data_IF_402867894311
#
_entry.id   IF_402867894311
#
_cell.length_a   1.000
_cell.length_b   1.000
_cell.length_c   1.000
_cell.angle_alpha   90.00
_cell.angle_beta   90.00
_cell.angle_gamma   90.00
#
_symmetry.space_group_name_H-M   'P 1'
#
loop_
_entity.id
_entity.type
_entity.pdbx_description
1 polymer ?
#
# COMPACT_ATOMS: atom_id res chain seq x y z
N UNK A 1 0.55 -12.98 5.96
CA UNK A 1 -0.16 -11.34 6.74
C UNK A 1 1.30 -10.57 6.84
N UNK A 2 0.62 -9.54 6.82
CA UNK A 2 1.65 -7.79 7.10
C UNK A 2 1.79 -8.14 8.77
N UNK A 3 0.78 -8.03 9.69
CA UNK A 3 0.83 -8.10 10.45
C UNK A 3 0.91 -9.36 11.27
N UNK A 4 1.69 -9.21 12.68
CA UNK A 4 1.49 -10.46 13.23
C UNK A 4 -0.28 -10.82 14.09
N UNK A 5 -0.11 -11.88 14.33
CA UNK A 5 -1.42 -12.72 15.07
C UNK A 5 -1.47 -12.59 16.84
N UNK A 6 -2.47 -11.90 17.57
CA UNK A 6 -2.75 -11.93 18.86
C UNK A 6 -1.60 -12.99 19.41
N UNK A 7 -1.26 -14.31 18.82
CA UNK A 7 -0.63 -15.21 19.83
C UNK A 7 1.15 -14.35 19.39
N UNK A 8 1.58 -14.09 18.15
CA UNK A 8 2.72 -13.38 17.85
C UNK A 8 2.90 -12.24 18.05
N UNK A 9 2.29 -11.54 18.32
CA UNK A 9 1.77 -9.94 18.81
C UNK A 9 2.81 -9.30 19.75
N UNK A 10 2.47 -9.96 21.16
CA UNK A 10 3.72 -9.28 22.12
C UNK A 10 4.93 -9.86 21.65
N UNK A 11 5.52 -10.53 21.08
CA UNK A 11 7.11 -10.57 20.64
C UNK A 11 7.27 -9.53 19.74
N UNK A 12 6.37 -9.61 18.73
CA UNK A 12 6.52 -8.57 17.89
C UNK A 12 6.61 -6.98 18.34
N UNK A 13 5.90 -6.35 18.90
CA UNK A 13 5.62 -5.49 20.15
C UNK A 13 7.31 -5.34 20.53
N UNK A 14 7.59 -5.79 21.31
CA UNK A 14 8.98 -6.08 22.13
C UNK A 14 10.09 -5.93 21.06
N UNK A 15 10.07 -6.73 19.62
CA UNK A 15 10.91 -5.91 18.91
C UNK A 15 10.69 -4.89 18.05
N UNK A 16 9.84 -4.36 18.07
CA UNK A 16 9.64 -3.12 17.27
C UNK A 16 10.45 -1.96 18.79
N UNK A 17 10.16 -2.34 19.85
CA UNK A 17 11.02 -1.24 20.61
C UNK A 17 12.38 -1.21 20.88
N UNK A 18 12.54 -2.91 20.99
CA UNK A 18 14.06 -2.60 21.06
C UNK A 18 14.83 -2.50 19.82
N UNK A 19 14.08 -2.05 18.22
CA UNK A 19 14.74 -1.45 16.99
C UNK A 19 15.00 0.28 17.21
N UNK A 20 14.14 0.66 18.38
CA UNK A 20 13.67 2.25 18.45
C UNK A 20 14.38 3.08 19.31
N UNK A 21 14.71 1.85 20.52
CA UNK A 21 15.57 2.01 21.39
C UNK A 21 16.91 2.30 21.78
N UNK A 22 17.79 2.54 20.60
CA UNK A 22 18.49 3.22 20.42
C UNK A 22 18.85 4.76 19.88
N UNK A 23 17.93 4.86 19.31
CA UNK A 23 17.73 5.94 19.14
C UNK A 23 16.71 6.96 19.92
N UNK A 24 16.47 6.92 21.18
CA UNK A 24 15.51 7.18 22.07
C UNK A 24 13.92 7.10 21.79
N UNK A 25 13.88 5.84 21.52
CA UNK A 25 12.02 5.17 21.08
C UNK A 25 11.62 5.92 20.15
N UNK A 26 10.46 5.47 20.01
CA UNK A 26 9.53 6.09 19.07
C UNK A 26 9.09 7.36 19.85
N UNK A 27 9.08 8.25 18.15
CA UNK A 27 8.22 9.57 18.49
C UNK A 27 6.89 9.92 18.11
N UNK A 28 6.27 10.86 18.46
CA UNK A 28 4.73 11.08 18.82
C UNK A 28 3.71 10.19 18.16
N UNK A 29 3.97 10.10 16.50
CA UNK A 29 3.28 9.82 16.10
C UNK A 29 3.38 7.93 15.42
N UNK A 30 4.54 7.79 15.69
CA UNK A 30 5.03 6.24 15.47
C UNK A 30 4.35 5.99 17.13
N UNK A 31 4.16 6.06 18.09
CA UNK A 31 3.99 5.89 19.16
C UNK A 31 2.20 5.86 19.23
N UNK A 32 1.73 6.80 18.60
CA UNK A 32 0.35 7.20 18.92
C UNK A 32 -0.20 5.76 17.59
N UNK A 33 0.38 5.54 17.05
CA UNK A 33 0.08 4.42 15.77
C UNK A 33 0.10 3.24 16.26
N UNK A 34 1.49 3.21 17.05
CA UNK A 34 1.20 1.62 17.65
C UNK A 34 0.55 1.12 19.23
N UNK A 35 0.42 2.16 19.77
CA UNK A 35 -0.92 2.32 20.56
C UNK A 35 -2.02 1.93 19.97
N UNK A 36 -2.62 2.49 18.71
CA UNK A 36 -4.15 2.12 18.06
C UNK A 36 -3.78 0.92 17.40
N UNK A 37 -2.58 0.21 17.05
CA UNK A 37 -2.50 -0.79 16.16
C UNK A 37 -2.67 -1.68 17.50
N UNK A 38 -1.99 -1.33 18.54
CA UNK A 38 -2.09 -2.52 19.88
C UNK A 38 -3.36 -2.86 20.31
N UNK A 39 -4.45 -2.30 20.42
CA UNK A 39 -5.27 -2.16 21.19
C UNK A 39 -6.19 -2.65 19.61
N UNK A 40 -6.43 -2.18 18.54
CA UNK A 40 -6.90 -2.33 17.47
C UNK A 40 -6.99 -3.86 17.10
N UNK A 41 -5.82 -4.69 16.56
CA UNK A 41 -5.78 -5.29 15.93
C UNK A 41 -5.37 -6.87 17.30
N UNK A 42 -5.11 -6.92 18.18
CA UNK A 42 -4.86 -7.25 19.15
C UNK A 42 -5.02 -7.33 20.78
N UNK A 43 -5.99 -6.47 21.07
CA UNK A 43 -6.77 -6.16 22.13
C UNK A 43 -5.43 -5.86 23.35
N UNK A 44 -4.34 -5.39 22.93
CA UNK A 44 -2.98 -5.35 23.95
C UNK A 44 -2.67 -3.54 24.29
N UNK A 45 -2.29 -3.34 25.56
CA UNK A 45 -1.90 -2.29 25.73
C UNK A 45 -0.26 -1.95 25.81
N UNK A 46 -0.14 -0.91 24.87
CA UNK A 46 1.46 -0.91 24.22
C UNK A 46 2.29 -0.58 26.02
N UNK A 47 1.80 -0.06 26.93
CA UNK A 47 2.15 0.32 28.30
C UNK A 47 2.69 -1.43 28.72
N UNK A 48 2.00 -1.96 28.80
CA UNK A 48 2.76 -3.31 29.15
C UNK A 48 3.67 -4.48 28.15
N UNK A 49 4.03 -3.80 27.59
CA UNK A 49 5.35 -4.26 26.31
C UNK A 49 6.46 -3.76 26.87
N UNK A 50 6.91 -4.65 27.45
CA UNK A 50 8.78 -4.59 28.02
C UNK A 50 9.95 -4.54 27.40
N UNK A 51 10.72 -3.46 27.61
CA UNK A 51 12.07 -3.53 26.83
C UNK A 51 12.20 -5.08 26.75
N UNK A 52 12.77 -5.64 26.03
CA UNK A 52 13.78 -6.98 25.68
C UNK A 52 14.57 -6.82 24.96
N UNK A 53 15.97 -7.36 26.03
CA UNK A 53 17.20 -7.73 24.97
C UNK A 53 17.27 -8.12 23.94
N UNK A 54 18.00 -7.63 22.78
CA UNK A 54 18.04 -7.85 21.07
C UNK A 54 18.20 -9.56 20.87
N UNK A 55 18.90 -10.26 22.08
CA UNK A 55 19.71 -11.57 22.02
C UNK A 55 18.79 -12.37 21.90
N UNK A 56 17.42 -12.26 23.39
CA UNK A 56 16.76 -12.81 23.13
C UNK A 56 15.95 -13.32 21.90
N UNK A 57 15.95 -12.70 20.76
CA UNK A 57 15.02 -12.69 19.32
C UNK A 57 15.68 -13.69 18.69
N UNK A 58 16.90 -14.17 19.20
CA UNK A 58 17.86 -15.34 18.29
C UNK A 58 16.81 -16.75 17.86
N UNK A 59 16.26 -16.93 18.74
CA UNK A 59 15.43 -18.07 19.09
C UNK A 59 13.58 -18.11 18.09
N UNK A 60 13.28 -16.77 17.85
CA UNK A 60 12.33 -16.46 17.70
C UNK A 60 11.92 -16.69 16.16
N UNK A 61 11.01 -17.54 15.63
CA UNK A 61 10.61 -17.94 14.69
C UNK A 61 10.65 -17.03 13.35
N UNK A 62 11.21 -17.04 12.15
CA UNK A 62 11.72 -16.53 11.36
C UNK A 62 10.26 -15.61 10.49
N UNK A 63 9.56 -16.13 10.73
CA UNK A 63 8.47 -15.88 10.46
C UNK A 63 7.75 -14.45 11.23
N UNK A 64 7.57 -14.93 12.66
CA UNK A 64 7.77 -13.80 13.49
C UNK A 64 8.44 -12.63 13.36
N UNK A 65 9.89 -12.79 12.75
CA UNK A 65 10.40 -11.79 12.94
C UNK A 65 10.32 -10.61 11.51
N UNK A 66 9.81 -11.41 10.66
CA UNK A 66 9.49 -10.74 9.30
C UNK A 66 8.23 -10.22 9.67
N UNK A 67 7.20 -10.55 10.08
CA UNK A 67 6.06 -9.62 10.42
C UNK A 67 6.26 -8.40 11.57
N UNK A 68 7.70 -8.55 12.44
CA UNK A 68 7.81 -7.67 13.42
C UNK A 68 8.64 -6.85 12.20
N UNK A 69 9.46 -7.25 11.22
CA UNK A 69 10.18 -6.19 10.21
C UNK A 69 9.15 -5.26 9.23
N UNK A 70 7.75 -5.95 9.22
CA UNK A 70 6.88 -5.01 8.26
C UNK A 70 6.54 -3.69 8.94
N UNK A 71 6.12 -4.09 10.60
CA UNK A 71 5.84 -3.50 11.63
C UNK A 71 6.95 -1.64 11.72
N UNK A 72 7.96 -2.72 11.63
CA UNK A 72 9.24 -1.53 12.09
C UNK A 72 9.67 -0.59 10.82
N UNK A 73 8.85 -1.23 9.98
CA UNK A 73 9.24 -0.70 8.42
C UNK A 73 8.35 0.37 7.88
N UNK A 74 6.74 0.63 8.89
CA UNK A 74 5.94 1.48 8.57
C UNK A 74 6.17 2.45 9.78
N UNK A 75 6.99 2.48 10.75
CA UNK A 75 7.17 3.30 11.54
C UNK A 75 7.97 3.99 11.40
N UNK A 76 8.82 3.14 11.02
CA UNK A 76 10.12 4.27 10.27
C UNK A 76 10.03 5.16 9.23
N UNK A 77 8.93 4.87 8.20
CA UNK A 77 8.85 5.56 7.33
C UNK A 77 7.62 6.25 7.37
N UNK A 78 7.10 6.59 8.61
CA UNK A 78 6.19 7.37 9.10
C UNK A 78 7.32 8.78 9.87
N UNK A 79 8.48 8.83 10.21
CA UNK A 79 9.16 9.36 10.78
C UNK A 79 9.33 10.47 9.56
N UNK A 80 9.07 12.34 10.06
CA UNK A 80 9.00 13.06 8.86
C UNK A 80 9.89 14.05 9.74
N UNK A 81 11.15 15.04 9.60
CA UNK A 81 11.66 13.88 8.50
C UNK A 81 12.20 12.57 9.16
N UNK A 82 12.81 11.52 8.00
CA UNK A 82 13.20 10.52 8.78
C UNK A 82 15.00 10.67 9.09
N UNK A 83 14.80 10.55 10.69
CA UNK A 83 16.20 10.84 10.57
C UNK A 83 17.10 9.55 10.61
N UNK A 84 18.71 9.65 10.01
CA UNK A 84 19.62 8.77 9.50
C UNK A 84 19.69 7.90 11.10
N UNK A 85 19.97 8.32 12.23
CA UNK A 85 20.01 7.51 12.97
C UNK A 85 18.99 6.43 13.31
N UNK A 86 17.59 6.65 13.04
CA UNK A 86 16.46 5.66 13.21
C UNK A 86 16.67 4.72 12.02
N UNK A 87 16.83 5.22 10.42
CA UNK A 87 17.02 4.27 9.75
C UNK A 87 18.50 3.30 9.67
N UNK A 88 19.45 3.81 10.53
CA UNK A 88 20.18 3.28 10.54
C UNK A 88 20.35 1.72 11.95
N UNK A 89 19.95 2.28 12.85
CA UNK A 89 19.25 1.08 14.09
C UNK A 89 18.40 0.12 13.22
N UNK A 90 17.50 0.72 12.54
CA UNK A 90 16.45 -0.47 12.31
C UNK A 90 17.27 -1.16 11.23
N UNK A 91 18.33 -0.89 10.40
CA UNK A 91 18.29 -1.55 9.67
C UNK A 91 19.62 -2.52 10.57
N UNK A 92 20.50 -2.11 11.03
CA UNK A 92 21.69 -2.38 12.25
C UNK A 92 21.17 -4.04 12.80
N UNK A 93 19.56 -3.72 13.37
CA UNK A 93 18.77 -4.58 14.10
C UNK A 93 18.37 -5.50 13.03
N UNK A 94 17.41 -5.55 12.17
CA UNK A 94 17.48 -6.10 11.31
C UNK A 94 18.16 -6.97 10.78
N UNK A 95 19.61 -6.75 10.24
CA UNK A 95 20.83 -7.44 9.68
C UNK A 95 21.26 -8.43 11.27
N UNK A 96 21.06 -8.06 12.40
CA UNK A 96 21.22 -8.84 13.74
C UNK A 96 20.52 -10.05 13.80
N UNK A 97 19.36 -10.28 13.32
CA UNK A 97 18.13 -11.24 13.72
C UNK A 97 17.85 -12.07 12.32
N UNK A 98 18.76 -11.28 11.10
CA UNK A 98 18.69 -12.49 10.06
C UNK A 98 17.11 -11.63 9.64
N UNK A 99 16.63 -10.57 9.49
CA UNK A 99 15.54 -10.42 8.74
C UNK A 99 15.97 -10.13 7.04
N UNK A 100 14.99 -10.35 6.38
CA UNK A 100 15.36 -9.62 5.08
C UNK A 100 14.60 -8.96 4.67
N UNK A 101 15.60 -7.40 4.96
CA UNK A 101 14.78 -6.53 4.54
C UNK A 101 14.74 -5.59 3.11
N UNK A 102 14.95 -6.80 2.36
CA UNK A 102 15.07 -6.63 0.87
C UNK A 102 13.56 -5.70 0.03
N UNK A 103 12.59 -5.91 1.29
CA UNK A 103 11.43 -4.93 0.92
C UNK A 103 11.54 -3.38 1.14
N UNK A 104 12.42 -2.84 2.46
CA UNK A 104 12.62 -1.84 2.98
C UNK A 104 13.99 -1.33 1.73
N UNK A 105 14.99 -2.04 1.37
CA UNK A 105 15.85 -1.44 0.34
C UNK A 105 14.93 -0.84 -0.87
N UNK A 106 13.87 -2.17 -1.13
CA UNK A 106 13.53 -2.12 -2.66
C UNK A 106 12.48 -0.87 -2.14
N UNK A 107 11.60 -0.70 -1.40
CA UNK A 107 10.72 0.76 -1.16
C UNK A 107 11.87 1.60 -0.86
N UNK A 108 13.17 1.85 -0.45
CA UNK A 108 14.47 3.36 -0.28
C UNK A 108 14.78 3.22 -1.48
N UNK A 109 14.97 1.97 -2.34
CA UNK A 109 15.34 2.41 -3.83
C UNK A 109 14.16 2.47 -4.83
N UNK A 110 13.34 2.76 -4.49
CA UNK A 110 11.81 3.06 -5.55
C UNK A 110 11.44 4.63 -4.67
N UNK A 111 12.12 4.92 -3.53
CA UNK A 111 12.39 6.22 -3.40
C UNK A 111 13.07 7.21 -3.96
N UNK A 112 14.72 6.42 -4.24
CA UNK A 112 16.19 7.16 -4.81
C UNK A 112 15.89 7.25 -6.11
N UNK A 113 15.18 6.07 -7.38
CA UNK A 113 15.19 6.74 -8.40
C UNK A 113 14.24 5.42 -9.86
N UNK A 114 13.64 4.36 -8.91
CA UNK A 114 12.96 3.28 -9.98
C UNK A 114 11.86 2.85 -9.72
N UNK A 115 11.06 3.50 -10.03
CA UNK A 115 9.09 3.16 -10.12
C UNK A 115 9.03 2.07 -11.49
N UNK A 116 9.94 2.30 -12.58
CA UNK A 116 9.86 1.59 -13.82
C UNK A 116 10.41 0.17 -13.12
N UNK A 117 11.54 0.13 -12.77
CA UNK A 117 11.99 -1.08 -12.53
C UNK A 117 11.00 -2.55 -11.71
N UNK A 118 10.34 -1.48 -10.47
CA UNK A 118 9.29 -2.29 -10.00
C UNK A 118 8.35 -2.75 -10.84
N UNK A 119 7.63 -1.49 -11.46
CA UNK A 119 6.68 -2.02 -12.61
C UNK A 119 7.19 -3.10 -13.52
N UNK A 120 8.39 -2.84 -13.90
CA UNK A 120 8.76 -3.72 -14.77
C UNK A 120 9.17 -5.39 -13.97
N UNK A 121 9.26 -5.14 -13.27
CA UNK A 121 9.21 -6.75 -12.20
C UNK A 121 8.22 -6.94 -11.76
N UNK A 122 7.15 -6.55 -11.60
CA UNK A 122 5.93 -6.25 -11.31
C UNK A 122 4.88 -6.95 -12.40
N UNK A 123 5.92 -6.39 -13.55
CA UNK A 123 5.75 -7.16 -15.03
C UNK A 123 5.76 -8.23 -15.50
N UNK A 124 7.51 -8.51 -14.78
CA UNK A 124 8.50 -9.58 -15.10
C UNK A 124 8.13 -10.93 -14.16
N UNK A 125 7.56 -10.78 -12.70
CA UNK A 125 6.76 -11.80 -12.14
C UNK A 125 5.73 -10.98 -11.94
N UNK A 126 5.16 -10.46 -13.32
CA UNK A 126 3.47 -10.63 -13.16
C UNK A 126 2.98 -12.54 -13.34
N UNK A 127 2.87 -12.54 -12.14
CA UNK A 127 1.99 -14.18 -12.14
C UNK A 127 0.53 -13.81 -12.11
N UNK A 128 0.41 -12.79 -13.75
CA UNK A 128 -1.00 -12.48 -14.45
C UNK A 128 -0.56 -12.83 -15.67
N UNK A 129 0.67 -12.94 -16.08
CA UNK A 129 1.06 -13.29 -17.97
C UNK A 129 0.72 -14.53 -18.38
N UNK A 130 -0.69 -15.00 -18.77
CA UNK A 130 -0.55 -15.54 -20.00
C UNK A 130 -1.21 -14.87 -21.24
N UNK A 131 -0.42 -14.16 -21.96
CA UNK A 131 -0.50 -13.88 -23.65
C UNK A 131 0.66 -13.35 -23.71
N UNK A 132 1.41 -12.72 -23.27
CA UNK A 132 1.84 -11.43 -23.77
C UNK A 132 3.75 -11.44 -24.00
N UNK A 133 4.02 -12.74 -23.81
CA UNK A 133 5.71 -12.69 -23.99
C UNK A 133 5.81 -13.45 -24.90
N UNK A 134 4.53 -13.56 -25.73
CA UNK A 134 5.52 -14.49 -27.18
C UNK A 134 5.76 -13.55 -28.59
N UNK A 135 5.32 -12.35 -28.58
CA UNK A 135 4.88 -11.39 -29.38
C UNK A 135 6.80 -11.00 -29.97
N UNK A 136 7.46 -10.65 -28.80
CA UNK A 136 8.71 -9.98 -28.64
C UNK A 136 9.93 -10.63 -29.97
N UNK A 137 9.92 -11.43 -30.33
CA UNK A 137 10.95 -11.75 -31.28
C UNK A 137 10.88 -11.18 -32.85
N UNK A 138 9.76 -10.14 -33.31
CA UNK A 138 9.41 -10.18 -34.83
C UNK A 138 9.30 -8.39 -34.93
N UNK A 139 10.17 -7.63 -34.14
CA UNK A 139 10.73 -6.15 -35.08
C UNK A 139 9.64 -5.29 -34.51
N UNK A 140 8.82 -5.28 -33.48
CA UNK A 140 7.58 -4.01 -33.40
C UNK A 140 8.25 -3.30 -32.02
N UNK A 141 9.64 -3.27 -32.16
CA UNK A 141 9.70 -1.52 -31.49
C UNK A 141 8.97 -0.46 -30.97
N UNK A 142 8.61 -0.17 -32.20
CA UNK A 142 7.54 1.14 -31.91
C UNK A 142 6.04 0.99 -31.62
N UNK A 143 6.00 -0.13 -32.02
CA UNK A 143 4.11 -1.02 -31.41
C UNK A 143 4.97 -0.70 -29.74
N UNK A 144 5.58 -1.91 -29.71
CA UNK A 144 6.04 -1.69 -28.14
C UNK A 144 5.99 -0.62 -27.62
N UNK A 145 6.59 0.76 -27.76
CA UNK A 145 6.93 1.89 -27.17
C UNK A 145 6.07 2.96 -27.52
N UNK A 146 4.80 2.57 -28.50
CA UNK A 146 3.36 2.90 -29.04
C UNK A 146 2.58 2.35 -27.66
N UNK A 147 2.55 1.45 -27.41
CA UNK A 147 1.95 0.32 -26.37
C UNK A 147 2.57 0.82 -25.03
N UNK A 148 3.59 0.71 -24.62
CA UNK A 148 3.76 1.29 -23.20
C UNK A 148 3.54 2.81 -22.99
N UNK A 149 3.49 3.63 -24.04
CA UNK A 149 3.24 5.17 -24.17
C UNK A 149 1.73 5.19 -24.10
N UNK A 150 0.86 4.58 -24.40
CA UNK A 150 -0.68 3.96 -24.39
C UNK A 150 -0.79 3.61 -22.83
N UNK A 151 -0.16 2.51 -22.12
CA UNK A 151 -0.17 2.16 -20.92
C UNK A 151 -0.03 3.51 -19.79
N UNK A 152 0.95 3.67 -20.21
CA UNK A 152 1.33 5.22 -19.23
C UNK A 152 0.64 6.35 -19.64
N UNK A 153 -0.87 6.39 -20.19
CA UNK A 153 -1.66 7.31 -20.55
C UNK A 153 -1.07 9.12 -21.29
N UNK A 154 0.42 8.65 -21.94
CA UNK A 154 1.06 9.78 -22.67
C UNK A 154 -0.15 9.64 -24.26
N UNK A 155 -0.26 8.43 -24.53
CA UNK A 155 -1.51 8.52 -26.02
C UNK A 155 -2.60 7.82 -25.75
N UNK A 156 -3.71 8.26 -26.02
CA UNK A 156 -4.68 7.51 -25.91
C UNK A 156 -5.23 5.75 -26.29
N UNK A 157 -5.79 5.40 -25.72
CA UNK A 157 -5.99 3.57 -25.55
C UNK A 157 -7.44 3.20 -25.98
N UNK A 158 -8.13 4.01 -27.13
CA UNK A 158 -9.40 4.01 -27.08
C UNK A 158 -10.29 2.67 -26.85
N UNK A 159 -9.54 1.15 -26.62
CA UNK A 159 -10.10 0.38 -26.19
C UNK A 159 -10.51 0.50 -24.26
N UNK A 160 -9.20 0.69 -23.78
CA UNK A 160 -9.23 0.71 -22.83
C UNK A 160 -10.27 2.02 -22.62
N UNK A 161 -9.87 2.82 -23.02
CA UNK A 161 -11.16 4.19 -22.41
C UNK A 161 -12.26 3.77 -22.68
N UNK A 162 -12.96 2.92 -23.93
CA UNK A 162 -14.33 2.39 -23.48
C UNK A 162 -14.69 1.02 -22.67
N UNK A 163 -13.58 0.80 -22.27
CA UNK A 163 -13.86 -0.33 -21.25
C UNK A 163 -14.67 0.54 -20.11
N UNK A 164 -13.45 1.42 -19.53
CA UNK A 164 -13.50 1.87 -18.23
C UNK A 164 -14.71 2.68 -18.62
N UNK A 165 -15.45 3.84 -19.35
CA UNK A 165 -16.48 4.39 -19.76
C UNK A 165 -17.42 3.53 -19.74
N UNK A 166 -17.71 2.48 -20.06
CA UNK A 166 -18.94 1.76 -19.82
C UNK A 166 -19.14 0.96 -18.23
N UNK A 167 -18.41 1.78 -17.42
CA UNK A 167 -18.96 1.98 -15.78
C UNK A 167 -20.11 2.89 -15.73
N UNK A 168 -20.43 3.99 -16.72
CA UNK A 168 -21.32 4.78 -16.46
C UNK A 168 -22.27 4.31 -16.98
N UNK A 169 -22.48 3.26 -17.36
CA UNK A 169 -23.68 2.59 -17.60
C UNK A 169 -24.23 1.46 -16.70
N UNK A 170 -23.10 0.84 -15.47
CA UNK A 170 -23.99 0.11 -14.21
C UNK A 170 -25.20 1.00 -13.67
N UNK A 171 -25.78 0.07 -13.38
CA UNK A 171 -26.45 -0.16 -12.15
C UNK A 171 -26.71 1.23 -11.48
N UNK A 172 -27.21 1.81 -10.63
CA UNK A 172 -27.12 2.88 -9.56
C UNK A 172 -26.67 1.89 -8.55
N UNK A 173 -25.92 2.50 -7.55
CA UNK A 173 -25.61 1.80 -6.39
C UNK A 173 -24.60 0.84 -6.55
N UNK A 174 -23.94 0.09 -7.91
CA UNK A 174 -23.07 -0.58 -7.88
C UNK A 174 -21.75 -0.33 -7.79
N UNK A 175 -21.27 -1.29 -7.85
CA UNK A 175 -19.50 -0.87 -7.54
C UNK A 175 -18.93 -0.14 -8.89
N UNK A 176 -19.07 -0.88 -9.73
CA UNK A 176 -18.84 -0.23 -10.98
C UNK A 176 -19.10 0.83 -11.44
N UNK A 177 -20.78 1.61 -11.01
CA UNK A 177 -21.15 2.99 -11.07
C UNK A 177 -20.51 3.54 -9.97
N UNK A 178 -20.35 3.30 -9.00
CA UNK A 178 -19.62 4.17 -7.98
C UNK A 178 -18.33 4.82 -8.24
N UNK A 179 -17.11 3.98 -9.21
CA UNK A 179 -15.95 3.92 -9.52
C UNK A 179 -15.94 5.06 -11.07
N UNK A 180 -17.13 5.08 -11.87
CA UNK A 180 -17.49 5.56 -12.64
C UNK A 180 -17.60 6.68 -11.83
N UNK A 181 -19.02 7.49 -10.90
CA UNK A 181 -18.82 8.37 -10.40
C UNK A 181 -17.96 9.19 -9.40
N UNK A 182 -16.74 8.17 -8.55
CA UNK A 182 -15.68 8.54 -8.34
C UNK A 182 -14.66 9.54 -9.78
N UNK A 183 -14.40 8.93 -10.62
CA UNK A 183 -13.64 9.49 -11.87
C UNK A 183 -14.15 10.82 -12.21
N UNK A 184 -15.70 11.15 -12.24
CA UNK A 184 -16.07 12.16 -12.98
C UNK A 184 -16.13 13.26 -11.66
N UNK A 185 -16.32 13.19 -10.40
CA UNK A 185 -16.41 13.62 -9.22
C UNK A 185 -15.02 14.53 -8.89
N UNK A 186 -14.28 13.47 -9.15
CA UNK A 186 -12.83 14.50 -9.13
C UNK A 186 -12.16 14.70 -10.25
N UNK A 187 -13.07 14.71 -11.43
CA UNK A 187 -12.37 15.18 -12.51
C UNK A 187 -10.98 14.56 -13.17
N UNK A 188 -10.59 13.02 -12.47
CA UNK A 188 -9.87 11.94 -13.31
C UNK A 188 -10.28 11.69 -15.02
N UNK A 189 -9.26 11.82 -15.64
CA UNK A 189 -9.66 11.19 -17.17
C UNK A 189 -9.70 9.61 -16.69
N UNK A 190 -10.71 8.45 -17.40
CA UNK A 190 -10.46 7.07 -17.23
C UNK A 190 -9.23 6.45 -17.74
N UNK A 191 -8.81 5.43 -17.27
CA UNK A 191 -7.76 4.93 -17.91
C UNK A 191 -8.06 4.05 -19.55
N UNK A 192 -6.92 4.85 -20.23
CA UNK A 192 -6.80 4.88 -21.60
C UNK A 192 -7.32 5.77 -22.29
N UNK A 193 -7.78 6.89 -21.91
CA UNK A 193 -7.96 8.47 -21.90
C UNK A 193 -6.46 8.91 -21.98
N UNK A 194 -6.46 10.65 -22.54
CA UNK A 194 -5.14 10.90 -22.47
C UNK A 194 -4.94 11.45 -20.78
N UNK A 195 -3.60 10.90 -20.27
CA UNK A 195 -3.56 11.39 -18.92
C UNK A 195 -4.08 10.48 -18.13
N UNK A 196 -4.81 9.55 -18.41
CA UNK A 196 -5.30 8.69 -17.68
C UNK A 196 -4.44 7.82 -16.87
N UNK A 197 -4.71 7.59 -15.28
CA UNK A 197 -3.55 6.18 -14.91
C UNK A 197 -4.26 5.56 -16.12
N UNK A 198 -2.78 4.67 -15.88
CA UNK A 198 -2.54 2.96 -16.56
C UNK A 198 -3.71 1.85 -15.60
N UNK A 199 -4.63 1.17 -16.17
CA UNK A 199 -5.36 0.22 -15.59
C UNK A 199 -4.93 -0.58 -14.60
N UNK A 200 -3.29 -1.25 -14.28
CA UNK A 200 -3.35 -1.80 -13.18
C UNK A 200 -3.03 -0.80 -11.77
N UNK A 201 -2.87 0.22 -12.51
CA UNK A 201 -2.48 1.20 -11.10
C UNK A 201 -3.99 1.98 -10.54
N UNK A 202 -4.69 1.73 -11.65
CA UNK A 202 -7.12 2.22 -11.36
C UNK A 202 -7.14 1.10 -10.53
N UNK A 203 -6.39 0.06 -10.62
CA UNK A 203 -6.91 -1.08 -9.52
C UNK A 203 -6.99 -0.60 -7.95
N UNK A 204 -6.54 0.62 -7.66
CA UNK A 204 -6.53 1.44 -6.27
C UNK A 204 -7.43 1.62 -5.94
N UNK A 205 -8.21 2.32 -7.37
CA UNK A 205 -9.70 3.47 -7.16
C UNK A 205 -10.85 2.38 -7.14
N UNK A 206 -10.60 1.17 -7.32
CA UNK A 206 -11.66 0.36 -7.18
C UNK A 206 -12.09 0.26 -5.66
N UNK A 207 -10.24 0.23 -4.96
CA UNK A 207 -10.57 0.01 -3.14
C UNK A 207 -10.93 1.19 -2.44
N UNK A 208 -10.83 2.38 -2.96
CA UNK A 208 -11.29 4.10 -2.26
C UNK A 208 -12.68 3.57 -2.61
N UNK A 209 -12.99 3.22 -3.58
CA UNK A 209 -14.85 3.47 -3.85
C UNK A 209 -15.43 1.99 -2.51
N UNK A 210 -14.55 0.79 -2.26
CA UNK A 210 -15.20 0.02 -2.11
C UNK A 210 -15.22 -0.12 -0.39
N UNK A 211 -13.82 0.75 0.34
CA UNK A 211 -13.56 1.01 1.69
C UNK A 211 -13.74 2.50 1.93
N UNK A 212 -14.04 3.01 1.00
CA UNK A 212 -15.14 4.76 1.21
C UNK A 212 -13.91 5.60 1.73
N UNK A 213 -12.62 5.72 1.63
CA UNK A 213 -11.42 6.40 1.59
C UNK A 213 -11.40 7.47 0.05
N UNK A 214 -11.03 8.94 0.76
CA UNK A 214 -11.04 9.85 0.18
C UNK A 214 -9.62 9.60 -0.97
N UNK A 215 -9.21 10.98 -1.51
CA UNK A 215 -8.31 11.20 -2.49
C UNK A 215 -7.64 12.32 -1.74
N UNK A 216 -7.77 12.68 -0.58
CA UNK A 216 -7.01 13.78 0.41
C UNK A 216 -5.66 12.87 0.64
N UNK A 217 -4.60 13.57 1.23
CA UNK A 217 -3.46 12.81 1.45
C UNK A 217 -3.67 11.77 2.64
N UNK A 218 -4.67 11.63 3.55
CA UNK A 218 -4.74 11.02 4.88
C UNK A 218 -5.47 9.49 3.88
N UNK A 219 -6.95 10.40 2.95
CA UNK A 219 -7.18 9.02 2.55
C UNK A 219 -6.38 8.38 1.76
N UNK A 220 -5.23 8.71 0.99
CA UNK A 220 -4.78 7.48 0.77
C UNK A 220 -3.48 6.63 1.20
N UNK A 221 -3.38 7.34 2.39
CA UNK A 221 -2.62 6.67 3.12
C UNK A 221 -3.68 5.54 4.16
N UNK A 222 -4.82 5.99 4.40
CA UNK A 222 -5.94 5.35 4.89
C UNK A 222 -6.43 3.98 3.82
N UNK A 223 -6.47 4.21 2.45
CA UNK A 223 -6.85 3.22 1.53
C UNK A 223 -5.46 1.96 1.24
N UNK A 224 -4.16 2.72 1.60
CA UNK A 224 -3.25 1.81 1.32
C UNK A 224 -2.57 1.05 2.76
N UNK A 225 -2.94 1.69 3.81
CA UNK A 225 -2.87 0.81 5.04
C UNK A 225 -4.14 -0.44 5.44
N UNK A 226 -5.33 -0.10 4.43
CA UNK A 226 -6.42 -0.97 3.98
C UNK A 226 -6.31 -2.40 2.74
N UNK A 227 -5.13 -1.82 1.63
CA UNK A 227 -4.93 -3.02 0.58
C UNK A 227 -3.54 -3.52 1.32
N UNK A 228 -2.39 -2.64 1.92
CA UNK A 228 -1.60 -3.44 3.09
C UNK A 228 -2.07 -4.98 3.42
N UNK A 229 -2.96 -4.14 4.75
CA UNK A 229 -3.42 -5.52 5.64
C UNK A 229 -4.41 -6.70 5.05
N UNK A 230 -5.04 -6.16 3.81
CA UNK A 230 -5.96 -6.88 2.69
C UNK A 230 -5.34 -8.13 1.98
N UNK A 231 -4.44 -7.62 1.15
CA UNK A 231 -3.29 -7.67 0.69
C UNK A 231 -2.25 -9.33 1.28
N UNK A 232 -1.92 -8.99 2.79
CA UNK A 232 -1.27 -9.38 3.74
C UNK A 232 0.05 -10.60 3.20
N UNK A 233 0.98 -9.55 1.83
CA UNK A 233 1.84 -9.87 2.04
C UNK A 233 2.96 -8.89 1.75
N UNK A 234 4.02 -8.82 0.86
CA UNK A 234 4.82 -7.79 0.38
C UNK A 234 4.74 -7.02 0.02
N UNK A 235 3.69 -7.56 -1.05
CA UNK A 235 3.53 -6.36 -2.51
C UNK A 235 2.75 -4.76 -1.99
N UNK A 236 1.58 -5.61 -0.51
CA UNK A 236 0.90 -4.49 -0.12
C UNK A 236 1.73 -3.56 0.69
N UNK A 237 2.92 -4.40 1.33
CA UNK A 237 3.76 -2.89 2.61
C UNK A 237 4.70 -2.65 1.49
N UNK A 238 5.21 -3.10 0.01
CA UNK A 238 5.90 -1.85 -1.21
C UNK A 238 4.91 -1.02 -1.25
N UNK A 239 3.36 -1.40 -1.54
CA UNK A 239 3.17 0.14 -2.13
C UNK A 239 2.51 1.02 -0.72
N UNK A 240 2.32 0.54 0.24
CA UNK A 240 2.11 1.08 1.51
C UNK A 240 3.43 2.12 1.80
N UNK A 241 4.75 1.54 1.55
CA UNK A 241 6.02 2.20 1.56
C UNK A 241 5.77 3.47 0.85
N UNK A 242 5.73 3.19 -0.27
CA UNK A 242 5.75 4.04 -1.37
C UNK A 242 4.43 5.21 -1.26
N UNK A 243 3.44 4.99 -1.13
CA UNK A 243 2.66 5.98 -0.24
C UNK A 243 2.84 6.74 0.83
N UNK A 244 3.51 6.01 2.08
CA UNK A 244 4.11 6.90 3.24
C UNK A 244 5.47 8.01 2.44
N UNK A 245 6.18 7.31 1.71
CA UNK A 245 7.28 8.40 1.18
C UNK A 245 6.68 9.29 0.02
N UNK A 246 5.57 9.25 -0.37
CA UNK A 246 5.05 10.55 -0.77
C UNK A 246 4.02 11.46 -0.26
N UNK A 247 3.26 10.60 1.30
CA UNK A 247 2.37 11.45 1.69
C UNK A 247 2.82 11.65 3.27
N UNK A 248 3.33 11.10 3.74
CA UNK A 248 4.00 11.47 5.24
C UNK A 248 5.84 12.06 5.05
N UNK A 249 6.62 11.07 5.17
CA UNK A 249 8.17 11.65 5.05
C UNK A 249 8.84 12.34 4.03
N UNK A 250 7.99 12.77 2.85
CA UNK A 250 8.72 12.94 1.62
C UNK A 250 10.15 12.45 0.90
N UNK A 251 10.15 11.34 1.28
CA UNK A 251 11.14 11.10 0.75
C UNK A 251 11.63 10.32 -1.24
N UNK A 252 9.87 9.90 -1.00
CA UNK A 252 9.57 10.42 -2.69
C UNK A 252 8.17 11.71 -2.99
N UNK A 253 8.99 12.37 -4.26
CA UNK A 253 8.68 13.52 -4.58
C UNK A 253 7.51 13.34 -6.21
N UNK A 254 8.22 12.42 -7.06
CA UNK A 254 7.72 11.78 -8.03
C UNK A 254 7.42 10.40 -8.07
N UNK A 255 6.01 10.52 -9.14
CA UNK A 255 5.99 9.00 -9.62
C UNK A 255 5.42 8.88 -11.11
N UNK A 256 6.39 8.69 -11.79
CA UNK A 256 6.15 8.70 -13.09
C UNK A 256 7.03 9.83 -13.97
N UNK A 257 8.07 10.80 -13.30
CA UNK A 257 8.27 11.87 -13.27
C UNK A 257 7.36 12.91 -13.13
N UNK A 258 6.10 12.57 -13.20
CA UNK A 258 5.04 13.54 -12.63
C UNK A 258 5.16 13.88 -11.13
N UNK A 259 5.13 14.92 -10.94
CA UNK A 259 4.96 15.49 -9.58
C UNK A 259 3.40 15.27 -9.18
N UNK A 260 3.41 14.36 -8.30
CA UNK A 260 1.95 14.31 -7.73
C UNK A 260 1.52 15.38 -6.70
N UNK A 261 0.05 15.84 -7.68
CA UNK A 261 -0.20 17.15 -7.36
C UNK A 261 -1.11 17.40 -5.87
N UNK A 262 -1.10 16.19 -5.28
CA UNK A 262 -1.76 16.85 -3.96
C UNK A 262 -0.46 15.81 -3.01
N UNK A 263 0.50 15.36 -2.88
CA UNK A 263 1.80 15.11 -2.62
C UNK A 263 1.71 16.26 -1.35
N UNK A 264 1.95 15.89 0.02
CA UNK A 264 1.51 16.51 1.05
C UNK A 264 2.89 15.79 2.02
N UNK A 265 3.87 16.59 2.30
CA UNK A 265 4.76 15.92 3.64
C UNK A 265 4.02 16.13 4.74
N UNK A 266 3.72 15.22 5.88
CA UNK A 266 3.25 15.50 7.10
C UNK A 266 1.26 15.13 7.17
N UNK A 267 1.01 14.30 6.22
CA UNK A 267 -0.31 14.10 6.55
C UNK A 267 -0.74 13.37 7.58
N UNK A 268 0.02 12.62 8.46
CA UNK A 268 -0.35 11.89 9.60
C UNK A 268 -0.44 12.54 10.92
N UNK A 269 -0.16 14.12 10.40
CA UNK A 269 -0.10 14.95 11.87
C UNK A 269 -1.50 15.90 11.98
N UNK A 270 -1.94 15.91 10.74
CA UNK A 270 -3.44 16.17 10.98
C UNK A 270 -3.94 15.35 12.17
N UNK A 271 -4.98 16.15 12.71
CA UNK A 271 -6.24 15.70 13.80
C UNK A 271 -6.57 14.48 13.54
N UNK A 272 -6.61 13.25 14.10
CA UNK A 272 -7.02 11.74 14.03
C UNK A 272 -6.89 10.90 12.40
N UNK A 273 -5.58 11.48 12.17
CA UNK A 273 -5.16 11.17 10.83
C UNK A 273 -4.54 9.62 10.84
N UNK A 274 -3.95 9.21 12.49
CA UNK A 274 -3.09 8.36 12.86
C UNK A 274 -4.35 7.55 13.31
N UNK A 275 -5.44 7.67 14.12
CA UNK A 275 -6.79 6.62 14.56
C UNK A 275 -7.64 6.38 13.13
N UNK A 276 -7.34 6.75 12.02
CA UNK A 276 -7.98 6.47 10.89
C UNK A 276 -7.05 5.65 9.92
N UNK A 277 -5.84 5.74 10.12
CA UNK A 277 -4.72 5.27 9.42
C UNK A 277 -4.78 3.44 9.97
N UNK A 278 -4.96 3.72 11.56
CA UNK A 278 -4.65 2.64 12.53
C UNK A 278 -6.01 1.89 11.88
N UNK A 279 -7.26 2.75 11.83
CA UNK A 279 -8.64 1.48 11.26
C UNK A 279 -8.33 0.65 9.98
N UNK A 280 -7.43 1.73 9.29
CA UNK A 280 -6.97 1.42 8.39
C UNK A 280 -6.87 -0.30 8.00
N UNK A 281 -5.66 -0.33 8.42
CA UNK A 281 -5.12 -1.93 8.81
C UNK A 281 -6.15 -2.88 9.77
N UNK A 282 -6.82 -2.39 10.34
CA UNK A 282 -7.96 -3.14 11.11
C UNK A 282 -9.19 -3.32 10.09
N UNK A 283 -9.55 -2.44 9.19
CA UNK A 283 -10.72 -2.65 8.17
C UNK A 283 -9.88 -4.07 7.07
N UNK A 284 -8.50 -3.39 6.80
CA UNK A 284 -7.72 -4.49 5.71
C UNK A 284 -7.64 -6.08 6.26
N UNK A 285 -7.57 -5.88 7.72
CA UNK A 285 -7.17 -7.38 8.30
C UNK A 285 -8.20 -8.22 8.03
N UNK A 286 -9.29 -7.46 8.04
CA UNK A 286 -10.74 -8.66 8.10
C UNK A 286 -11.22 -8.53 6.78
N UNK A 287 -10.72 -7.47 5.61
CA UNK A 287 -10.83 -7.91 4.17
C UNK A 287 -10.29 -9.68 3.54
N UNK A 288 -11.36 -10.24 3.27
CA UNK A 288 -11.05 -11.68 3.00
C UNK A 288 -10.64 -11.90 1.38
N UNK A 289 -10.47 -10.91 0.97
CA UNK A 289 -10.28 -11.14 -0.62
C UNK A 289 -8.84 -9.76 -1.20
N UNK A 290 -7.50 -10.27 -1.99
CA UNK A 290 -6.98 -9.16 -2.23
C UNK A 290 -7.17 -8.57 -3.74
N UNK A 291 -8.30 -7.28 -3.29
CA UNK A 291 -8.92 -6.91 -4.31
C UNK A 291 -7.90 -6.13 -5.37
N UNK A 292 -6.83 -5.74 -4.99
CA UNK A 292 -5.61 -5.33 -6.22
C UNK A 292 -4.99 -6.20 -7.25
N UNK A 293 -5.44 -7.65 -6.42
CA UNK A 293 -4.61 -9.17 -7.43
C UNK A 293 -5.64 -9.24 -7.67
N UNK A 294 -6.58 -10.29 -6.95
CA UNK A 294 -7.38 -11.40 -6.81
C UNK A 294 -8.85 -11.48 -7.68
N UNK A 295 -9.18 -10.67 -7.23
CA UNK A 295 -10.53 -9.68 -7.53
C UNK A 295 -10.61 -9.66 -9.35
N UNK A 296 -11.46 -10.01 -10.05
CA UNK A 296 -11.98 -9.89 -11.15
C UNK A 296 -12.96 -8.54 -11.70
N UNK A 297 -12.35 -7.47 -11.15
CA UNK A 297 -13.53 -6.35 -10.80
C UNK A 297 -14.11 -5.67 -11.93
N UNK A 298 -14.43 -6.08 -13.00
CA UNK A 298 -15.25 -5.73 -14.21
C UNK A 298 -16.22 -6.86 -14.24
N UNK A 299 -16.05 -8.46 -13.56
CA UNK A 299 -16.83 -8.93 -13.53
C UNK A 299 -18.13 -8.49 -12.39
N UNK A 300 -17.51 -8.03 -11.32
CA UNK A 300 -18.40 -7.70 -10.33
C UNK A 300 -18.53 -6.13 -10.84
N UNK A 301 -18.78 -5.38 -11.68
CA UNK A 301 -18.65 -4.08 -11.85
C UNK A 301 -20.16 -3.36 -11.83
N UNK A 302 -21.44 -4.97 -11.68
CA UNK A 302 -22.87 -4.81 -11.78
C UNK A 302 -23.46 -5.08 -10.26
N UNK A 303 -22.79 -5.36 -9.59
CA UNK A 303 -22.98 -5.71 -8.32
C UNK A 303 -23.30 -4.67 -7.02
N UNK A 304 -23.94 -4.69 -6.13
CA UNK A 304 -24.46 -3.27 -5.68
C UNK A 304 -23.30 -3.40 -4.64
N UNK A 305 -23.23 -2.19 -4.18
CA UNK A 305 -21.76 -1.77 -3.50
C UNK A 305 -22.31 -2.23 -2.21
N UNK A 306 -22.82 -2.45 -1.12
CA UNK A 306 -23.06 -2.70 -0.29
C UNK A 306 -22.70 -4.85 -0.03
N UNK A 307 -23.51 -5.25 -1.14
CA UNK A 307 -23.06 -6.68 -1.15
C UNK A 307 -21.73 -6.90 -1.19
N UNK A 308 -20.94 -6.23 -2.25
CA UNK A 308 -19.56 -6.05 -2.60
C UNK A 308 -18.64 -6.26 -0.89
N UNK A 309 -19.37 -5.30 -0.39
CA UNK A 309 -18.31 -4.67 0.96
C UNK A 309 -18.87 -6.37 2.25
N UNK A 310 -20.02 -6.31 2.22
CA UNK A 310 -20.52 -7.77 2.73
C UNK A 310 -19.77 -9.00 2.44
N UNK A 311 -19.70 -9.07 0.94
CA UNK A 311 -19.26 -10.18 0.42
C UNK A 311 -17.56 -10.86 0.77
N UNK A 312 -16.96 -9.42 0.68
CA UNK A 312 -15.60 -9.30 0.88
C UNK A 312 -15.03 -9.09 2.53
N UNK A 313 -15.98 -8.90 3.27
CA UNK A 313 -15.39 -8.62 4.80
C UNK A 313 -14.70 -7.59 4.89
N UNK A 314 -15.74 -6.08 4.48
CA UNK A 314 -15.37 -4.71 4.70
C UNK A 314 -16.22 -4.01 5.16
N UNK A 315 -15.88 -3.99 6.75
CA UNK A 315 -16.66 -3.22 7.54
C UNK A 315 -16.71 -1.78 7.13
N UNK A 316 -17.86 -1.04 7.72
CA UNK A 316 -17.80 0.53 7.76
C UNK A 316 -17.14 1.10 8.03
N UNK A 317 -16.40 2.44 7.75
CA UNK A 317 -15.42 3.47 8.20
C UNK A 317 -16.15 3.57 9.70
#
# INVERSE_FOLDING_TARGET
MIFPDAVDAPVCLEMVRAAFEPTGGLDDLQHELIVDLARMLWGLEWTTVDFVDPSKFSTVPQSVKDQAAHLIVVLELMEHPLRPEVADSVLSFAMSLGMTMQMLADARAMANEHIAAMYLDLQRHSWYTHETLQESRHGRFRELLRSKLAYIGVIEDQTLARKWQSLLECPDGSWGKGVADFYVSHGFPFPGEKHGIYELGARHDWVHVLAGYDTDPEGELDVFAFIAAAMGDARGLVLLGITLGLFQNGSIQHVEMKRIGNARTDALGDPGAIERFARGFRRGSKCTVDVMGTVDLFAHKDMNIETARKSFGVEPI
#
